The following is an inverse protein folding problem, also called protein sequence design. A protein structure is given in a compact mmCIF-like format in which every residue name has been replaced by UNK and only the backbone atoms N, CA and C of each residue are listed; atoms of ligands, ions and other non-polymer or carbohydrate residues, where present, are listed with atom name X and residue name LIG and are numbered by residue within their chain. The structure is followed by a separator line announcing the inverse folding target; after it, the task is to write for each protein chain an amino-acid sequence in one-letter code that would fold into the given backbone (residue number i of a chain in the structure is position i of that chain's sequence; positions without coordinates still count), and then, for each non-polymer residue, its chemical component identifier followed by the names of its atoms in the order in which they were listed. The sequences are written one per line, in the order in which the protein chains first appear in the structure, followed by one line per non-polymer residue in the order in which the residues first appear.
data_IF_085949098256
#
_entry.id   IF_085949098256
#
_cell.length_a   1.000
_cell.length_b   1.000
_cell.length_c   1.000
_cell.angle_alpha   90.00
_cell.angle_beta   90.00
_cell.angle_gamma   90.00
#
_symmetry.space_group_name_H-M   'P 1'
#
loop_
_entity.id
_entity.type
_entity.pdbx_description
1 polymer ?
#
# COMPACT_ATOMS: atom_id res chain seq x y z
N UNK A 1 -27.83 -21.39 2.67
CA UNK A 1 -28.52 -21.80 1.41
C UNK A 1 -27.26 -22.58 0.36
N UNK A 2 -27.67 -24.08 0.54
CA UNK A 2 -27.07 -24.90 -0.29
C UNK A 2 -27.38 -24.84 -1.73
N UNK A 3 -28.00 -23.72 -2.08
CA UNK A 3 -28.92 -24.13 -3.36
C UNK A 3 -27.95 -23.04 -4.41
N UNK A 4 -27.41 -23.26 -5.38
CA UNK A 4 -27.02 -22.56 -6.71
C UNK A 4 -28.29 -21.90 -7.38
N UNK A 5 -28.59 -20.71 -7.44
CA UNK A 5 -29.37 -19.48 -8.45
C UNK A 5 -28.51 -19.44 -9.75
N UNK A 6 -29.37 -19.45 -10.17
CA UNK A 6 -28.64 -19.11 -11.82
C UNK A 6 -29.76 -17.74 -12.20
N UNK A 7 -28.97 -17.06 -12.57
CA UNK A 7 -29.51 -15.78 -13.47
C UNK A 7 -29.18 -15.97 -14.71
N UNK A 8 -29.96 -15.06 -16.01
CA UNK A 8 -29.87 -15.15 -16.80
C UNK A 8 -29.99 -14.19 -17.73
N UNK A 9 -29.16 -13.23 -18.14
CA UNK A 9 -28.90 -12.14 -18.79
C UNK A 9 -29.47 -11.71 -20.49
N UNK A 10 -30.62 -11.58 -20.80
CA UNK A 10 -31.31 -11.05 -22.11
C UNK A 10 -30.07 -10.18 -22.51
N UNK A 11 -29.44 -10.27 -24.11
CA UNK A 11 -29.28 -9.27 -24.34
C UNK A 11 -29.10 -9.17 -25.87
N UNK A 12 -29.25 -8.35 -26.19
CA UNK A 12 -28.80 -8.32 -28.07
C UNK A 12 -27.74 -8.83 -28.45
N UNK A 13 -27.52 -9.47 -29.93
CA UNK A 13 -25.93 -9.77 -30.52
C UNK A 13 -24.63 -8.93 -29.87
N UNK A 14 -24.10 -9.60 -29.33
CA UNK A 14 -22.65 -8.98 -28.64
C UNK A 14 -21.85 -8.44 -29.87
N UNK A 15 -22.24 -8.08 -31.02
CA UNK A 15 -21.76 -7.18 -32.01
C UNK A 15 -22.25 -5.84 -32.00
N UNK A 16 -23.85 -5.82 -31.07
CA UNK A 16 -24.39 -4.65 -31.47
C UNK A 16 -24.68 -4.25 -30.10
N UNK A 17 -23.86 -4.86 -29.11
CA UNK A 17 -23.85 -3.94 -27.48
C UNK A 17 -22.62 -2.97 -27.87
N UNK A 18 -22.50 -1.97 -26.92
CA UNK A 18 -21.30 -1.47 -26.76
C UNK A 18 -20.06 -1.60 -26.11
N UNK A 19 -18.96 -1.46 -26.43
CA UNK A 19 -17.84 -2.23 -25.38
C UNK A 19 -18.13 -1.94 -24.24
N UNK A 20 -18.75 -0.97 -23.71
CA UNK A 20 -19.05 -0.28 -21.71
C UNK A 20 -19.83 -1.70 -21.49
N UNK A 21 -20.67 -2.16 -22.30
CA UNK A 21 -21.85 -3.21 -22.24
C UNK A 21 -21.40 -4.56 -21.63
N UNK A 22 -20.30 -4.66 -22.88
CA UNK A 22 -19.36 -6.01 -23.03
C UNK A 22 -18.82 -6.12 -22.12
N UNK A 23 -17.75 -5.10 -21.48
CA UNK A 23 -17.00 -4.90 -19.87
C UNK A 23 -17.97 -5.54 -18.69
N UNK A 24 -18.76 -4.66 -18.81
CA UNK A 24 -20.00 -4.80 -18.09
C UNK A 24 -20.52 -6.52 -17.51
N UNK A 25 -21.04 -6.84 -18.34
CA UNK A 25 -21.52 -8.94 -18.72
C UNK A 25 -20.16 -9.21 -18.45
N UNK A 26 -19.26 -9.12 -18.97
CA UNK A 26 -17.53 -9.86 -18.39
C UNK A 26 -17.44 -9.74 -16.72
N UNK A 27 -17.53 -8.25 -16.32
CA UNK A 27 -17.75 -8.39 -15.10
C UNK A 27 -18.55 -8.69 -13.89
N UNK A 28 -19.75 -9.15 -14.10
CA UNK A 28 -20.43 -9.99 -13.84
C UNK A 28 -20.54 -11.64 -13.60
N UNK A 29 -20.04 -11.67 -14.75
CA UNK A 29 -19.66 -13.04 -14.95
C UNK A 29 -18.31 -13.47 -14.47
N UNK A 30 -17.21 -12.63 -13.99
CA UNK A 30 -15.99 -13.05 -13.09
C UNK A 30 -16.38 -12.62 -11.94
N UNK A 31 -17.27 -12.08 -11.43
CA UNK A 31 -17.36 -12.04 -10.57
C UNK A 31 -18.97 -12.64 -9.68
N UNK A 32 -19.08 -13.85 -9.75
CA UNK A 32 -20.26 -15.03 -9.71
C UNK A 32 -20.21 -15.58 -7.99
N UNK A 33 -19.16 -15.07 -7.40
CA UNK A 33 -19.33 -15.51 -6.03
C UNK A 33 -20.27 -14.98 -4.95
N UNK A 34 -20.50 -15.30 -3.90
CA UNK A 34 -21.31 -14.85 -2.69
C UNK A 34 -20.34 -13.79 -2.22
N UNK A 35 -20.72 -12.53 -1.98
CA UNK A 35 -20.40 -11.79 -1.68
C UNK A 35 -19.33 -10.45 -2.38
N UNK A 36 -19.09 -10.90 -3.70
CA UNK A 36 -18.74 -10.51 -4.73
C UNK A 36 -19.20 -8.69 -5.38
N UNK A 37 -20.55 -8.01 -4.60
CA UNK A 37 -20.98 -7.08 -4.84
C UNK A 37 -20.34 -5.51 -4.94
N UNK A 38 -19.30 -5.70 -3.83
CA UNK A 38 -17.82 -4.74 -4.02
C UNK A 38 -17.19 -4.61 -5.52
N UNK A 39 -16.65 -5.97 -5.58
CA UNK A 39 -16.00 -6.35 -6.85
C UNK A 39 -16.31 -5.98 -7.97
N UNK A 40 -18.11 -5.85 -8.05
CA UNK A 40 -18.58 -5.65 -9.01
C UNK A 40 -19.24 -3.94 -9.01
N UNK A 41 -18.96 -3.65 -7.83
CA UNK A 41 -19.55 -2.27 -8.31
C UNK A 41 -18.05 -1.10 -8.54
N UNK A 42 -17.05 -1.94 -7.93
CA UNK A 42 -15.52 -1.19 -8.57
C UNK A 42 -15.44 -1.17 -9.90
N UNK A 43 -15.56 -2.13 -10.46
CA UNK A 43 -15.92 -2.83 -11.81
C UNK A 43 -16.55 -1.58 -12.44
N UNK A 44 -17.77 -1.51 -11.98
CA UNK A 44 -18.95 -0.59 -12.89
C UNK A 44 -17.94 0.46 -12.54
N UNK A 45 -17.66 1.44 -11.48
CA UNK A 45 -17.08 2.19 -11.81
C UNK A 45 -15.79 2.45 -12.75
N UNK A 46 -14.87 1.59 -12.23
CA UNK A 46 -13.80 1.85 -13.54
C UNK A 46 -14.41 1.60 -15.06
N UNK A 47 -15.61 1.02 -15.35
CA UNK A 47 -15.81 1.08 -16.45
C UNK A 47 -16.74 2.31 -16.89
N UNK A 48 -17.28 2.88 -15.99
CA UNK A 48 -17.88 4.37 -16.17
C UNK A 48 -16.60 5.47 -16.25
N UNK A 49 -15.31 4.73 -15.68
CA UNK A 49 -14.78 6.02 -16.16
C UNK A 49 -14.57 6.86 -14.34
N UNK A 50 -13.84 6.24 -13.68
CA UNK A 50 -13.34 7.26 -12.18
C UNK A 50 -13.86 8.40 -12.45
N UNK A 51 -13.61 9.07 -13.54
CA UNK A 51 -13.93 11.07 -13.67
C UNK A 51 -15.41 11.33 -13.87
N UNK A 52 -16.32 10.70 -14.10
CA UNK A 52 -17.66 11.13 -13.79
C UNK A 52 -18.46 10.90 -12.33
N UNK A 53 -18.19 10.13 -11.28
CA UNK A 53 -18.64 10.45 -9.96
C UNK A 53 -17.98 11.58 -9.19
N UNK A 54 -16.52 12.28 -9.61
CA UNK A 54 -15.89 13.23 -8.95
C UNK A 54 -15.76 14.64 -9.65
N UNK A 55 -16.42 14.37 -11.11
CA UNK A 55 -16.56 15.30 -12.22
C UNK A 55 -15.08 15.23 -12.48
N UNK A 56 -15.28 15.55 -13.86
CA UNK A 56 -14.83 15.46 -15.33
C UNK A 56 -13.23 15.88 -15.24
N UNK A 57 -12.76 16.62 -14.22
CA UNK A 57 -11.52 17.08 -13.88
C UNK A 57 -10.34 16.30 -12.68
N UNK A 58 -10.73 15.40 -12.52
CA UNK A 58 -10.45 14.57 -11.15
C UNK A 58 -9.34 13.30 -12.12
N UNK A 59 -10.30 12.58 -13.44
CA UNK A 59 -9.31 11.72 -13.62
C UNK A 59 -8.05 11.98 -13.84
N UNK A 60 -7.08 12.97 -14.24
CA UNK A 60 -5.25 12.98 -14.11
C UNK A 60 -5.19 12.41 -12.22
N UNK A 61 -6.21 12.78 -11.28
CA UNK A 61 -5.93 12.87 -10.10
C UNK A 61 -5.24 11.81 -9.38
N UNK A 62 -5.68 10.60 -10.08
CA UNK A 62 -5.43 8.79 -9.41
C UNK A 62 -4.01 8.69 -10.33
N UNK A 63 -3.59 9.42 -11.15
CA UNK A 63 -2.45 8.77 -12.17
C UNK A 63 -1.40 10.19 -11.23
N UNK A 64 -1.58 11.60 -10.91
CA UNK A 64 -0.95 11.82 -10.02
C UNK A 64 -0.57 12.07 -9.19
N UNK A 65 -1.39 11.24 -7.93
CA UNK A 65 -1.12 11.11 -6.42
C UNK A 65 -0.41 9.30 -6.24
N UNK A 66 -0.91 8.46 -7.10
CA UNK A 66 -0.60 7.50 -7.14
C UNK A 66 -1.52 6.50 -6.22
N UNK A 67 -1.87 5.09 -6.45
CA UNK A 67 -2.47 4.04 -5.52
C UNK A 67 -2.56 4.15 -4.51
N UNK A 68 -1.24 4.18 -3.87
CA UNK A 68 -1.18 4.13 -2.54
C UNK A 68 -1.95 5.02 -2.00
N UNK A 69 -2.08 6.34 -2.59
CA UNK A 69 -2.52 7.72 -1.70
C UNK A 69 -3.98 7.59 -1.80
N UNK A 70 -4.59 7.04 -2.85
CA UNK A 70 -5.48 7.12 -3.41
C UNK A 70 -6.29 5.93 -2.12
N UNK A 71 -5.88 4.80 -1.78
CA UNK A 71 -6.03 3.68 -0.93
C UNK A 71 -6.21 4.28 0.76
N UNK A 72 -5.09 5.17 0.64
CA UNK A 72 -5.13 5.69 2.00
C UNK A 72 -6.41 6.46 2.12
N UNK A 73 -6.53 7.36 1.57
CA UNK A 73 -7.75 8.67 1.59
C UNK A 73 -9.22 7.19 1.61
N UNK A 74 -8.99 6.52 0.82
CA UNK A 74 -10.61 5.66 0.83
C UNK A 74 -10.52 5.16 2.32
N UNK A 75 -9.22 4.17 2.67
CA UNK A 75 -9.01 3.46 4.19
C UNK A 75 -9.02 4.82 5.13
N UNK A 76 -8.81 6.15 5.19
CA UNK A 76 -9.19 7.16 6.00
C UNK A 76 -10.86 7.51 5.78
N UNK A 77 -11.55 7.32 4.88
CA UNK A 77 -12.41 8.04 4.81
C UNK A 77 -13.37 6.61 5.28
N UNK A 78 -13.20 5.84 4.78
CA UNK A 78 -13.98 4.58 5.60
C UNK A 78 -13.82 4.46 6.79
N UNK A 79 -12.92 4.69 7.68
CA UNK A 79 -12.52 4.91 9.18
C UNK A 79 -13.24 5.82 9.86
N UNK A 80 -13.03 6.98 8.99
CA UNK A 80 -14.34 8.26 9.73
C UNK A 80 -15.37 7.73 9.63
N UNK A 81 -16.03 7.25 8.27
CA UNK A 81 -17.48 6.79 8.75
C UNK A 81 -17.81 5.81 9.61
N UNK A 82 -16.39 4.67 9.85
CA UNK A 82 -17.38 3.66 10.60
C UNK A 82 -16.92 4.30 12.06
N UNK A 83 -16.14 5.85 12.50
CA UNK A 83 -15.89 5.98 13.72
C UNK A 83 -17.09 7.37 14.14
N UNK A 84 -17.96 7.60 13.19
CA UNK A 84 -18.89 8.67 12.83
C UNK A 84 -20.27 8.16 13.16
N UNK A 85 -20.49 7.28 12.24
CA UNK A 85 -21.97 7.02 12.17
C UNK A 85 -22.30 5.20 12.42
N UNK A 86 -21.09 4.62 12.70
CA UNK A 86 -21.49 3.09 12.88
C UNK A 86 -20.93 2.47 14.47
N UNK A 87 -20.35 3.65 15.67
CA UNK A 87 -20.23 3.23 16.41
C UNK A 87 -21.30 3.04 17.57
N UNK A 88 -22.51 3.56 17.26
CA UNK A 88 -23.70 2.05 18.01
C UNK A 88 -24.06 1.33 17.30
N UNK A 89 -23.02 0.97 16.13
CA UNK A 89 -23.85 -0.36 15.52
C UNK A 89 -22.93 -1.74 15.97
N UNK A 90 -21.71 -1.59 16.54
CA UNK A 90 -20.48 -2.38 16.38
C UNK A 90 -19.57 -2.40 18.33
N UNK A 91 -20.53 -2.23 19.09
CA UNK A 91 -20.52 -1.93 20.62
C UNK A 91 -20.35 -3.29 21.03
N UNK A 92 -20.03 -4.52 20.14
CA UNK A 92 -19.99 -5.85 20.73
C UNK A 92 -18.28 -6.67 19.74
N UNK A 93 -18.00 -6.23 18.64
CA UNK A 93 -16.60 -6.49 17.89
C UNK A 93 -15.27 -5.71 19.38
N UNK A 94 -14.97 -6.00 19.94
CA UNK A 94 -13.29 -5.58 20.32
C UNK A 94 -13.05 -5.61 19.23
N UNK A 95 -12.32 -4.39 18.24
CA UNK A 95 -11.59 -4.63 17.71
C UNK A 95 -10.11 -4.24 18.41
N UNK A 96 -9.58 -5.27 17.99
CA UNK A 96 -8.24 -4.84 18.51
C UNK A 96 -7.41 -3.92 18.47
N UNK A 97 -7.26 -2.89 19.04
CA UNK A 97 -6.48 -1.70 18.52
C UNK A 97 -4.91 -1.73 18.52
N UNK A 98 -4.50 -3.24 18.45
CA UNK A 98 -3.15 -3.71 17.62
C UNK A 98 -3.00 -3.58 16.29
N UNK A 99 -3.75 -2.19 15.50
CA UNK A 99 -3.62 -2.57 14.26
C UNK A 99 -2.55 -1.42 14.59
N UNK A 100 -0.80 -2.26 14.39
CA UNK A 100 0.05 -1.57 14.39
C UNK A 100 0.18 -1.06 12.84
N UNK A 101 0.17 0.47 12.79
CA UNK A 101 0.19 1.67 11.90
C UNK A 101 1.27 0.77 10.83
N UNK A 102 0.72 0.71 9.28
CA UNK A 102 1.88 0.21 8.41
C UNK A 102 2.64 1.09 8.07
N UNK A 103 3.93 0.77 7.96
CA UNK A 103 5.33 1.99 7.72
C UNK A 103 5.23 2.63 6.58
N UNK A 104 4.63 3.98 6.48
CA UNK A 104 4.73 4.98 5.70
C UNK A 104 6.51 5.12 4.89
N UNK A 105 6.57 5.05 3.51
CA UNK A 105 7.77 5.28 2.91
C UNK A 105 7.53 6.50 2.00
N UNK A 106 8.15 7.63 2.27
CA UNK A 106 8.29 8.65 0.80
C UNK A 106 9.82 8.96 0.45
N UNK A 107 9.74 8.94 -0.59
CA UNK A 107 10.99 9.05 -1.70
C UNK A 107 10.81 9.96 -2.62
N UNK A 108 12.34 10.43 -3.07
CA UNK A 108 12.66 10.70 -4.33
C UNK A 108 12.86 9.58 -5.21
N UNK A 109 13.04 8.44 -4.92
CA UNK A 109 13.33 7.66 -5.82
C UNK A 109 12.02 7.11 -6.24
N UNK A 110 11.70 6.86 -7.63
CA UNK A 110 10.58 6.11 -8.44
C UNK A 110 10.58 4.47 -8.37
N UNK A 111 9.43 4.49 -7.30
CA UNK A 111 8.68 2.75 -7.00
C UNK A 111 7.52 2.71 -7.34
N UNK A 112 7.23 2.42 -8.42
CA UNK A 112 6.37 2.08 -9.29
C UNK A 112 6.65 0.47 -10.48
N UNK A 113 6.02 0.37 -10.90
CA UNK A 113 5.35 -0.46 -11.89
C UNK A 113 4.96 0.24 -13.81
N UNK A 114 6.24 0.68 -14.58
CA UNK A 114 6.48 2.03 -15.50
C UNK A 114 5.44 1.29 -16.60
N UNK A 115 5.27 1.96 -17.26
CA UNK A 115 4.10 1.94 -18.03
C UNK A 115 4.47 1.42 -19.29
N UNK A 116 6.10 1.80 -19.77
CA UNK A 116 6.87 0.86 -20.66
C UNK A 116 7.11 -0.53 -20.16
N UNK A 117 7.37 -1.15 -18.83
CA UNK A 117 7.68 -2.55 -18.68
C UNK A 117 5.78 -3.17 -18.62
N UNK A 118 5.07 -2.45 -17.96
CA UNK A 118 3.30 -3.00 -17.85
C UNK A 118 2.45 -2.04 -18.64
N UNK A 119 2.03 -2.17 -20.06
CA UNK A 119 1.55 -0.86 -20.76
C UNK A 119 -0.32 -0.72 -19.88
N UNK A 120 -0.75 -2.04 -19.72
CA UNK A 120 -1.91 -2.13 -19.01
C UNK A 120 -2.46 -1.49 -18.36
N UNK A 121 -3.21 -0.61 -17.17
CA UNK A 121 -3.45 -0.18 -16.11
C UNK A 121 -4.58 -1.00 -15.70
N UNK A 122 -5.07 -1.49 -16.17
CA UNK A 122 -5.72 -2.67 -15.47
C UNK A 122 -5.14 -3.62 -14.49
N UNK A 123 -3.95 -4.15 -15.59
CA UNK A 123 -2.69 -5.21 -14.82
C UNK A 123 -2.39 -4.57 -13.97
N UNK A 124 -1.75 -2.95 -14.29
CA UNK A 124 -0.78 -2.72 -12.72
C UNK A 124 -1.20 -2.41 -12.23
N UNK A 125 -2.97 -2.29 -11.69
CA UNK A 125 -3.90 -2.24 -10.50
C UNK A 125 -4.09 -3.55 -10.28
N UNK A 126 -4.10 -4.72 -10.62
CA UNK A 126 -3.93 -6.34 -10.38
C UNK A 126 -2.51 -6.52 -9.16
N UNK A 127 -1.91 -5.99 -10.20
CA UNK A 127 -0.50 -6.17 -9.45
C UNK A 127 0.22 -5.58 -8.30
N UNK A 128 -0.42 -4.31 -7.94
CA UNK A 128 -0.34 -3.55 -7.13
C UNK A 128 -1.27 -4.01 -5.99
N UNK A 129 -2.75 -4.36 -6.16
CA UNK A 129 -3.15 -5.57 -5.28
C UNK A 129 -2.75 -6.85 -5.10
N UNK A 130 -1.77 -8.03 -5.82
CA UNK A 130 -1.21 -8.82 -5.51
C UNK A 130 -0.28 -8.72 -4.21
N UNK A 131 0.58 -7.37 -5.12
CA UNK A 131 1.50 -7.31 -3.78
C UNK A 131 1.17 -6.82 -2.70
N UNK A 132 -0.09 -6.08 -2.19
CA UNK A 132 -0.39 -5.40 -1.40
C UNK A 132 -0.68 -6.37 -0.18
N UNK A 133 -1.10 -7.79 -0.52
CA UNK A 133 -1.39 -8.77 0.44
C UNK A 133 -0.01 -9.82 0.73
N UNK A 134 1.03 -9.73 -0.23
CA UNK A 134 2.44 -10.44 -0.05
C UNK A 134 2.81 -10.22 1.42
N UNK A 135 3.47 -10.59 2.07
CA UNK A 135 3.43 -10.78 3.80
C UNK A 135 4.51 -11.74 3.89
N UNK A 136 5.47 -11.78 3.16
CA UNK A 136 6.89 -12.60 3.35
C UNK A 136 7.48 -12.51 2.28
N UNK A 137 8.49 -12.53 2.32
CA UNK A 137 9.93 -12.94 1.35
C UNK A 137 9.68 -13.78 0.43
N UNK A 138 9.07 -15.30 0.82
CA UNK A 138 8.89 -16.37 -0.09
C UNK A 138 8.10 -15.85 -0.91
N UNK A 139 6.74 -15.66 -0.47
CA UNK A 139 5.75 -14.95 -1.62
C UNK A 139 6.26 -14.00 -2.97
N UNK A 140 6.97 -13.10 -2.07
CA UNK A 140 7.91 -11.57 -2.96
C UNK A 140 8.14 -12.18 -3.71
N UNK A 141 9.27 -13.12 -3.56
CA UNK A 141 10.03 -14.14 -4.25
C UNK A 141 9.26 -14.85 -5.74
N UNK A 142 8.22 -15.38 -5.05
CA UNK A 142 7.66 -16.23 -6.12
C UNK A 142 6.65 -14.74 -7.00
N UNK A 143 6.16 -14.07 -6.41
CA UNK A 143 6.15 -12.65 -7.36
C UNK A 143 6.47 -12.03 -8.31
N UNK A 144 8.15 -12.08 -8.04
CA UNK A 144 8.66 -11.35 -8.66
C UNK A 144 9.07 -12.23 -9.57
N UNK A 145 9.64 -13.54 -9.56
CA UNK A 145 9.68 -14.34 -10.68
C UNK A 145 8.26 -14.49 -11.55
N UNK A 146 7.25 -14.43 -11.40
CA UNK A 146 6.02 -14.51 -12.33
C UNK A 146 6.07 -12.90 -13.20
N UNK A 147 6.95 -12.06 -12.43
CA UNK A 147 7.05 -10.62 -13.16
C UNK A 147 7.77 -11.17 -14.50
N UNK A 148 9.22 -11.74 -13.86
CA UNK A 148 10.34 -11.67 -14.90
C UNK A 148 9.83 -12.90 -16.03
N UNK A 149 9.03 -13.68 -15.55
CA UNK A 149 8.13 -14.74 -16.74
C UNK A 149 7.33 -13.63 -17.74
N UNK A 150 6.66 -13.18 -17.30
CA UNK A 150 5.42 -12.70 -17.62
C UNK A 150 5.92 -11.11 -19.04
N UNK A 151 6.85 -10.44 -18.30
CA UNK A 151 7.26 -9.01 -18.25
C UNK A 151 8.55 -8.93 -19.02
N UNK A 152 9.88 -9.93 -18.38
CA UNK A 152 10.92 -9.83 -18.97
C UNK A 152 11.46 -9.25 -17.74
N UNK A 153 13.12 -8.81 -18.07
CA UNK A 153 13.64 -8.09 -17.00
C UNK A 153 13.22 -6.88 -16.38
N UNK A 154 13.22 -7.23 -15.27
CA UNK A 154 12.63 -6.10 -14.08
C UNK A 154 13.27 -4.92 -14.15
N UNK A 155 12.32 -3.69 -14.75
CA UNK A 155 12.77 -2.17 -14.77
C UNK A 155 13.32 -1.76 -13.07
N UNK A 156 14.82 -0.56 -13.43
CA UNK A 156 14.67 -0.27 -11.74
C UNK A 156 13.50 0.07 -10.49
N UNK A 157 12.55 0.77 -10.85
CA UNK A 157 11.48 1.64 -10.75
C UNK A 157 10.88 0.03 -10.06
N UNK A 158 10.40 -1.16 -10.43
CA UNK A 158 9.79 -2.30 -10.40
C UNK A 158 10.91 -2.72 -9.16
N UNK A 159 11.86 -3.18 -9.26
CA UNK A 159 13.05 -3.40 -8.45
C UNK A 159 12.88 -2.83 -7.20
N UNK A 160 12.82 -1.04 -6.91
CA UNK A 160 12.48 -0.47 -5.95
C UNK A 160 11.13 -0.37 -5.24
N UNK A 161 10.56 -0.90 -6.13
CA UNK A 161 8.71 -1.34 -5.65
C UNK A 161 8.99 -2.89 -4.49
N UNK A 162 9.95 -3.61 -5.10
CA UNK A 162 9.93 -4.82 -4.76
C UNK A 162 10.43 -4.92 -3.22
N UNK A 163 11.65 -3.84 -2.99
CA UNK A 163 12.19 -3.46 -1.94
C UNK A 163 11.62 -2.92 -1.06
N UNK A 164 10.83 -1.72 -1.34
CA UNK A 164 10.17 -1.11 -0.83
C UNK A 164 9.44 -1.74 0.10
N UNK A 165 8.49 -3.22 -0.08
CA UNK A 165 7.72 -3.66 0.90
C UNK A 165 8.61 -4.16 1.62
N UNK A 166 9.75 -5.06 1.58
CA UNK A 166 10.71 -5.84 3.05
C UNK A 166 11.21 -4.70 3.41
N UNK A 167 11.37 -3.33 3.06
CA UNK A 167 11.47 -1.66 3.92
C UNK A 167 10.36 -1.47 4.50
N UNK A 168 9.26 -1.73 4.08
CA UNK A 168 7.83 -1.82 5.05
C UNK A 168 8.26 -2.74 6.54
N UNK A 169 8.30 -3.99 6.23
CA UNK A 169 8.03 -4.87 7.10
C UNK A 169 9.22 -4.69 8.18
N UNK A 170 10.28 -4.58 7.53
CA UNK A 170 11.86 -4.00 8.33
C UNK A 170 11.18 -2.95 9.24
N UNK A 171 11.64 -1.92 8.64
CA UNK A 171 10.38 -0.61 8.98
C UNK A 171 9.54 -0.54 10.59
N UNK A 172 8.26 -1.31 10.47
CA UNK A 172 7.01 -2.00 11.06
C UNK A 172 7.94 -2.95 12.43
N UNK A 173 9.44 -3.98 12.01
CA UNK A 173 9.42 -4.56 13.31
C UNK A 173 10.33 -3.52 14.20
N UNK A 174 11.27 -2.77 13.38
CA UNK A 174 11.87 -1.47 14.05
C UNK A 174 11.09 -0.53 14.88
N UNK A 175 10.01 -0.44 14.95
CA UNK A 175 9.01 1.01 15.15
C UNK A 175 8.60 1.50 14.72
N UNK A 176 9.24 2.00 13.36
CA UNK A 176 9.29 3.52 12.66
C UNK A 176 8.02 3.38 11.94
N UNK A 177 6.80 4.17 12.02
CA UNK A 177 5.69 4.76 11.28
C UNK A 177 6.03 5.37 9.99
N UNK A 178 7.03 6.27 9.62
CA UNK A 178 7.63 6.50 8.43
C UNK A 178 8.65 6.81 7.83
N UNK A 179 9.36 6.37 7.34
CA UNK A 179 10.58 6.41 6.43
C UNK A 179 10.26 7.55 5.49
N UNK A 180 11.50 8.32 5.31
CA UNK A 180 11.73 9.30 4.38
C UNK A 180 13.13 9.22 3.98
N UNK A 181 13.34 8.82 2.29
CA UNK A 181 14.53 8.82 1.77
C UNK A 181 14.45 9.84 0.72
N UNK A 182 14.88 10.84 0.79
CA UNK A 182 15.11 11.98 0.04
C UNK A 182 16.57 12.63 0.15
N UNK A 183 16.98 12.85 -0.91
CA UNK A 183 18.28 13.63 -0.42
C UNK A 183 19.35 12.94 -0.28
N UNK A 184 19.84 11.77 -0.53
CA UNK A 184 20.39 10.64 -0.07
C UNK A 184 20.82 10.81 1.63
N UNK A 185 19.82 10.87 1.99
CA UNK A 185 19.35 10.77 3.81
C UNK A 185 18.43 9.86 3.54
N UNK A 186 18.37 9.12 4.95
CA UNK A 186 17.27 8.44 5.46
C UNK A 186 16.38 8.76 6.76
N UNK A 187 15.47 9.02 6.52
CA UNK A 187 14.89 10.08 8.12
C UNK A 187 14.32 8.43 8.62
N UNK A 188 14.13 7.92 9.48
CA UNK A 188 13.37 6.93 10.27
C UNK A 188 12.43 7.16 11.34
N UNK A 189 11.13 7.90 11.15
CA UNK A 189 10.24 8.39 12.23
C UNK A 189 9.72 7.17 13.49
N UNK A 190 9.57 6.92 14.55
CA UNK A 190 9.30 6.47 15.38
C UNK A 190 8.08 6.95 15.65
N UNK A 191 6.70 5.75 16.17
CA UNK A 191 5.18 6.11 16.56
C UNK A 191 5.86 7.06 17.25
N UNK A 192 4.81 7.83 17.18
CA UNK A 192 4.87 9.37 18.26
C UNK A 192 3.58 9.11 19.84
N UNK A 193 3.52 8.31 20.08
CA UNK A 193 2.80 8.44 21.37
C UNK A 193 4.41 7.58 22.26
N UNK A 194 4.28 8.14 22.88
CA UNK A 194 5.64 7.89 23.97
C UNK A 194 5.21 7.41 25.03
N UNK A 195 4.04 7.01 25.33
CA UNK A 195 3.35 6.18 26.01
C UNK A 195 2.96 4.50 25.75
N UNK A 196 3.74 4.37 23.95
CA UNK A 196 3.55 3.18 23.25
C UNK A 196 4.66 1.95 24.08
N UNK A 197 4.13 1.01 24.61
CA UNK A 197 5.32 -0.15 25.32
C UNK A 197 5.90 -0.67 23.94
N UNK A 198 6.46 0.21 23.09
CA UNK A 198 7.32 -0.17 21.68
C UNK A 198 8.49 0.15 22.77
N UNK A 199 8.31 1.24 23.12
CA UNK A 199 10.08 1.74 23.49
C UNK A 199 10.04 1.58 24.86
N UNK A 200 9.43 0.64 25.86
CA UNK A 200 9.97 -0.56 26.94
C UNK A 200 10.39 -2.01 26.38
N UNK A 201 10.55 -2.21 24.94
CA UNK A 201 10.85 -3.50 24.48
C UNK A 201 12.10 -3.67 23.96
N UNK A 202 12.94 -5.03 23.95
CA UNK A 202 14.04 -4.73 24.17
C UNK A 202 14.63 -4.26 22.53
N UNK A 203 13.37 -4.23 21.77
CA UNK A 203 13.85 -4.47 20.06
C UNK A 203 14.42 -2.36 20.58
N UNK A 204 13.59 -1.78 21.13
CA UNK A 204 14.05 -0.39 21.40
C UNK A 204 15.50 0.06 21.77
N UNK A 205 15.56 -0.82 22.76
CA UNK A 205 17.13 -0.84 23.84
C UNK A 205 17.98 -1.22 22.69
N UNK A 206 17.38 -2.28 22.06
CA UNK A 206 19.05 -2.84 21.09
C UNK A 206 19.35 -1.87 20.13
N UNK A 207 17.98 -1.09 19.43
CA UNK A 207 18.32 0.39 18.28
C UNK A 207 18.86 1.09 19.15
N UNK A 208 18.60 1.58 20.41
CA UNK A 208 19.71 2.44 20.94
C UNK A 208 20.97 2.34 20.93
N UNK A 209 21.76 1.64 21.24
CA UNK A 209 23.16 0.80 21.60
C UNK A 209 23.39 0.36 20.14
N UNK A 210 22.94 0.24 19.22
CA UNK A 210 23.25 -0.39 17.60
C UNK A 210 23.38 1.26 17.23
N UNK A 211 22.98 2.24 17.17
CA UNK A 211 22.94 3.62 16.34
C UNK A 211 24.48 4.25 16.40
N UNK A 212 25.20 4.11 17.47
CA UNK A 212 26.16 4.47 17.89
C UNK A 212 27.94 4.01 17.25
N UNK A 213 27.04 2.90 17.13
CA UNK A 213 28.19 1.73 16.21
C UNK A 213 28.15 2.00 14.92
N UNK A 214 26.86 2.60 14.14
CA UNK A 214 26.73 2.79 12.89
C UNK A 214 27.47 3.91 12.31
N UNK A 215 28.13 4.24 11.34
CA UNK A 215 28.64 5.32 11.18
C UNK A 215 27.66 6.31 10.22
N UNK A 216 27.65 7.51 10.56
CA UNK A 216 26.91 8.24 9.74
C UNK A 216 25.21 8.03 10.34
N UNK A 217 25.02 7.52 11.04
CA UNK A 217 23.71 6.66 12.48
C UNK A 217 23.70 8.06 12.84
N UNK A 218 23.06 8.78 13.31
CA UNK A 218 22.20 9.75 14.61
C UNK A 218 20.75 9.65 14.73
N UNK A 219 20.88 10.08 16.23
CA UNK A 219 19.50 9.89 16.81
C UNK A 219 18.70 11.45 16.63
N UNK A 220 18.15 12.04 17.08
CA UNK A 220 17.47 13.01 16.45
C UNK A 220 15.89 13.35 17.28
N UNK A 221 15.89 14.30 17.85
CA UNK A 221 14.24 14.79 18.73
C UNK A 221 13.66 15.82 17.53
N UNK A 222 12.41 15.90 17.32
CA UNK A 222 11.97 17.10 16.82
C UNK A 222 10.84 17.69 17.43
N UNK A 223 10.55 18.50 18.04
CA UNK A 223 9.64 18.92 18.92
C UNK A 223 8.67 19.96 18.06
N UNK A 224 7.68 19.53 17.87
CA UNK A 224 6.35 20.10 17.07
C UNK A 224 5.10 20.07 17.38
N UNK A 225 4.60 21.45 17.65
CA UNK A 225 3.19 21.47 18.48
C UNK A 225 3.37 20.81 19.74
N UNK A 226 4.54 21.34 20.36
CA UNK A 226 4.45 20.31 21.76
C UNK A 226 4.33 18.64 22.14
N UNK A 227 5.01 17.98 20.90
CA UNK A 227 4.59 16.66 20.46
C UNK A 227 6.37 16.38 20.17
N UNK A 228 6.70 15.65 21.06
CA UNK A 228 8.19 15.28 20.77
C UNK A 228 8.74 14.01 19.92
N UNK A 229 8.67 14.34 18.96
CA UNK A 229 9.22 13.21 17.65
C UNK A 229 10.66 12.22 17.63
N UNK A 230 10.49 11.30 18.18
CA UNK A 230 11.80 10.98 17.82
C UNK A 230 12.19 10.39 16.72
N UNK A 231 13.63 10.33 16.13
CA UNK A 231 13.71 9.79 14.60
C UNK A 231 15.39 9.59 14.59
N UNK A 232 15.34 8.26 13.67
CA UNK A 232 16.83 8.31 13.36
C UNK A 232 17.42 8.77 11.84
N UNK A 233 18.23 9.33 11.59
CA UNK A 233 18.88 9.74 10.67
C UNK A 233 20.05 9.11 10.36
N UNK A 234 19.72 8.25 8.69
CA UNK A 234 21.08 8.10 8.50
C UNK A 234 21.50 9.08 7.21
N UNK A 235 22.99 9.19 6.79
CA UNK A 235 23.78 9.44 5.74
C UNK A 235 23.95 8.98 4.59
N UNK A 236 24.18 9.18 3.61
CA UNK A 236 24.38 8.62 2.44
C UNK A 236 23.69 7.11 1.53
N UNK A 237 22.42 7.41 1.80
CA UNK A 237 21.41 6.61 1.42
C UNK A 237 21.10 7.19 0.00
N UNK A 238 21.46 6.43 -0.90
CA UNK A 238 20.72 6.45 -2.10
C UNK A 238 20.10 5.99 -2.80
N UNK A 239 19.69 4.43 -2.49
CA UNK A 239 18.92 3.32 -3.02
C UNK A 239 18.35 2.80 -1.84
N UNK A 240 17.09 1.66 -1.95
CA UNK A 240 16.69 1.32 -1.04
C UNK A 240 16.74 0.07 -0.49
N UNK A 241 17.91 -0.74 -1.23
CA UNK A 241 18.55 -1.63 -0.78
C UNK A 241 19.75 -1.22 0.24
N UNK A 242 20.28 0.25 0.28
CA UNK A 242 21.44 0.52 1.00
C UNK A 242 20.56 1.16 2.56
N UNK A 243 19.15 1.37 2.59
CA UNK A 243 18.31 1.39 3.12
C UNK A 243 17.83 0.78 3.88
N UNK A 244 17.56 -0.77 3.37
CA UNK A 244 17.37 -2.03 4.24
C UNK A 244 18.58 -2.56 4.52
N UNK A 245 19.76 -2.50 4.37
CA UNK A 245 20.82 -3.20 4.93
C UNK A 245 21.22 -2.14 6.08
N UNK A 246 21.10 -0.72 5.98
CA UNK A 246 21.29 0.27 7.17
C UNK A 246 20.38 -0.46 8.48
N UNK A 247 19.54 -0.52 8.03
CA UNK A 247 18.07 -0.88 9.02
C UNK A 247 18.53 -2.35 10.07
N UNK A 248 18.62 -2.95 8.56
CA UNK A 248 18.80 -4.81 9.98
C UNK A 248 20.32 -4.68 10.43
N UNK A 249 21.34 -3.25 10.52
CA UNK A 249 22.23 -2.99 11.44
C UNK A 249 21.92 -2.75 12.91
N UNK A 250 20.58 -1.90 12.72
CA UNK A 250 20.00 -2.08 14.00
C UNK A 250 19.41 -2.95 14.88
#
# INVERSE_FOLDING_TARGET
SNKNAFCYFITPPLSSITDDAKKRIAAINQYSELGSGFNISMKDLEIRGAGDILGGEQSGFINDIGFETYQKILSEAVNELKNSEFKRLFKDDQIDESTTEETIIDSDLEILFPTSYIPSNVERLNLYQKLSVIKNNEELEIFKNQLIDRFGYLPIETVNLLESVKLKWVGKELGFRKIVLKNKKMLCYFISDQNNQFFKQKTFIRIMQNINKISGCKIKELEKNGLKNLYVVFDKIDSIEKALNSLNRL
#
